data_IF_501183763096
#
_entry.id   IF_501183763096
#
_cell.length_a   1.000
_cell.length_b   1.000
_cell.length_c   1.000
_cell.angle_alpha   90.00
_cell.angle_beta   90.00
_cell.angle_gamma   90.00
#
_symmetry.space_group_name_H-M   'P 1'
#
loop_
_entity.id
_entity.type
_entity.pdbx_description
1 polymer ?
#
# COMPACT_ATOMS: atom_id res chain seq x y z
N UNK A 1 -0.99 -3.95 -15.63
CA UNK A 1 0.00 -4.98 -14.71
C UNK A 1 -0.39 -4.43 -13.59
N UNK A 2 -0.98 -5.80 -12.12
CA UNK A 2 -1.22 -5.23 -11.17
C UNK A 2 -0.14 -5.14 -10.48
N UNK A 3 -0.16 -4.35 -9.29
CA UNK A 3 0.81 -3.82 -8.32
C UNK A 3 1.65 -4.51 -7.69
N UNK A 4 1.69 -5.83 -7.00
CA UNK A 4 2.13 -7.15 -6.75
C UNK A 4 2.20 -8.34 -7.39
N UNK A 5 1.75 -8.49 -8.85
CA UNK A 5 1.98 -9.44 -9.33
C UNK A 5 3.03 -9.97 -9.26
N UNK A 6 3.16 -11.54 -9.28
CA UNK A 6 4.40 -12.44 -8.90
C UNK A 6 5.04 -11.89 -7.54
N UNK A 7 4.89 -10.93 -6.65
CA UNK A 7 5.46 -10.72 -5.30
C UNK A 7 5.61 -12.01 -4.19
N UNK A 8 4.61 -13.12 -4.80
CA UNK A 8 4.28 -13.96 -3.45
C UNK A 8 3.22 -13.47 -2.72
N UNK A 9 2.79 -12.17 -2.69
CA UNK A 9 1.71 -11.79 -2.12
C UNK A 9 0.01 -12.30 -1.61
N UNK A 10 -0.46 -12.81 -0.96
CA UNK A 10 -1.23 -13.78 -1.16
C UNK A 10 -2.70 -12.99 -0.32
N UNK A 11 -2.42 -12.11 0.62
CA UNK A 11 -3.56 -11.19 0.72
C UNK A 11 -4.55 -10.61 0.09
N UNK A 12 -5.86 -10.32 0.29
CA UNK A 12 -7.02 -9.89 -1.06
C UNK A 12 -6.45 -8.32 -1.25
N UNK A 13 -5.80 -7.25 -0.35
CA UNK A 13 -5.27 -6.40 -0.53
C UNK A 13 -6.30 -4.85 -0.18
N UNK A 14 -7.34 -5.57 0.16
CA UNK A 14 -8.71 -5.23 0.38
C UNK A 14 -8.68 -3.61 1.32
N UNK A 15 -9.22 -2.76 1.39
CA UNK A 15 -9.62 -1.74 2.51
C UNK A 15 -11.21 -1.23 1.74
N UNK A 16 -12.00 -0.91 3.12
CA UNK A 16 -12.90 -0.45 3.09
C UNK A 16 -13.17 0.74 4.14
N UNK A 17 -14.32 1.47 4.24
CA UNK A 17 -14.73 2.23 5.02
C UNK A 17 -15.56 2.03 6.30
N UNK A 18 -15.05 1.58 7.40
CA UNK A 18 -15.77 1.15 8.88
C UNK A 18 -16.03 2.63 9.39
N UNK A 19 -17.46 3.09 9.59
CA UNK A 19 -17.41 4.35 10.45
C UNK A 19 -16.80 5.47 9.84
N UNK A 20 -16.63 5.35 8.80
CA UNK A 20 -15.80 6.87 8.42
C UNK A 20 -14.27 6.47 8.51
N UNK A 21 -13.68 5.64 9.23
CA UNK A 21 -12.60 5.02 9.06
C UNK A 21 -12.25 4.20 7.63
N UNK A 22 -11.04 4.23 6.88
CA UNK A 22 -10.34 3.31 6.24
C UNK A 22 -10.07 2.47 6.87
N UNK A 23 -10.04 0.97 6.96
CA UNK A 23 -10.13 -0.06 7.68
C UNK A 23 -9.78 -0.71 6.70
N UNK A 24 -8.45 -1.43 6.97
CA UNK A 24 -7.96 -2.47 6.20
C UNK A 24 -8.61 -3.99 6.13
N UNK A 25 -9.02 -4.83 5.22
CA UNK A 25 -9.85 -5.71 5.20
C UNK A 25 -8.70 -6.76 6.23
N UNK A 26 -9.53 -7.81 6.97
CA UNK A 26 -8.96 -8.88 7.84
C UNK A 26 -8.12 -9.78 7.25
N UNK A 27 -8.44 -9.79 5.66
CA UNK A 27 -7.64 -10.36 5.16
C UNK A 27 -6.46 -9.97 4.03
N UNK A 28 -6.46 -8.84 4.46
CA UNK A 28 -5.18 -8.07 3.42
C UNK A 28 -4.07 -8.29 4.39
N UNK A 29 -3.85 -9.67 5.01
CA UNK A 29 -2.38 -10.24 5.80
C UNK A 29 -1.71 -8.87 5.91
N UNK A 30 -0.35 -9.46 5.48
CA UNK A 30 1.05 -8.44 5.67
C UNK A 30 1.39 -7.44 4.49
N UNK A 31 0.10 -7.33 3.97
CA UNK A 31 -0.08 -5.96 3.25
C UNK A 31 1.33 -4.78 3.18
N UNK A 32 1.32 -4.40 3.98
CA UNK A 32 2.17 -3.18 4.81
C UNK A 32 4.19 -3.87 4.50
N UNK A 33 4.09 -5.26 4.08
CA UNK A 33 5.64 -5.23 4.19
C UNK A 33 5.63 -5.23 2.89
N UNK A 34 5.11 -4.97 1.74
CA UNK A 34 4.62 -4.86 0.10
C UNK A 34 4.57 -3.50 -0.34
N UNK A 35 3.70 -2.93 0.32
CA UNK A 35 3.44 -1.67 -0.11
C UNK A 35 3.43 -0.41 1.39
N UNK A 36 4.74 0.07 1.10
CA UNK A 36 4.66 1.00 2.05
C UNK A 36 4.19 2.81 1.93
N UNK A 37 3.57 3.38 2.78
CA UNK A 37 3.18 4.82 2.26
C UNK A 37 3.86 5.44 3.65
N UNK A 38 4.59 6.28 3.39
CA UNK A 38 5.03 7.57 4.13
C UNK A 38 4.81 8.89 4.28
N UNK A 39 4.87 9.30 4.90
CA UNK A 39 5.22 10.87 4.83
C UNK A 39 6.02 11.89 4.85
N UNK A 40 6.31 12.87 3.87
CA UNK A 40 7.54 13.60 4.06
C UNK A 40 7.09 15.19 3.86
N UNK A 41 7.01 15.54 5.16
CA UNK A 41 6.19 17.01 5.11
C UNK A 41 5.01 16.68 4.63
N UNK A 42 4.32 17.60 3.56
CA UNK A 42 3.07 17.46 3.84
C UNK A 42 2.77 16.31 1.79
N UNK A 43 4.07 15.60 2.13
CA UNK A 43 3.79 14.40 0.52
C UNK A 43 3.45 13.66 1.23
N UNK A 44 2.90 12.93 0.39
CA UNK A 44 2.70 11.47 0.75
C UNK A 44 3.84 10.81 -0.11
N UNK A 45 4.52 9.23 0.12
CA UNK A 45 5.66 8.84 -0.75
C UNK A 45 4.83 7.56 -0.28
N UNK A 46 4.84 6.46 -1.92
CA UNK A 46 4.12 4.94 -1.87
C UNK A 46 5.42 4.41 -2.23
N UNK A 47 6.07 3.04 -1.68
CA UNK A 47 6.92 2.46 -1.53
C UNK A 47 6.59 0.99 -1.65
N UNK A 48 7.38 0.20 -2.81
CA UNK A 48 7.13 -1.34 -3.16
C UNK A 48 7.93 -1.89 -2.40
N UNK A 49 7.73 -2.96 -2.15
CA UNK A 49 8.86 -3.99 -1.63
C UNK A 49 8.84 -5.76 -2.55
N UNK A 50 9.16 -5.77 -3.40
CA UNK A 50 8.67 -6.98 -4.32
C UNK A 50 8.65 -8.64 -3.59
N UNK A 51 9.32 -8.60 -2.64
CA UNK A 51 9.61 -9.68 -2.11
C UNK A 51 9.21 -9.57 -0.82
N UNK A 52 8.58 -8.66 -0.03
CA UNK A 52 7.98 -7.97 0.90
C UNK A 52 9.05 -8.52 2.16
N UNK A 53 9.98 -9.02 2.01
CA UNK A 53 11.17 -9.09 3.13
C UNK A 53 12.46 -7.67 3.27
N UNK A 54 12.40 -7.14 2.57
CA UNK A 54 13.41 -6.09 2.08
C UNK A 54 14.27 -6.90 1.62
N UNK A 55 14.78 -7.66 1.42
CA UNK A 55 16.04 -9.00 0.79
C UNK A 55 16.38 -8.56 -0.52
N UNK A 56 16.18 -9.49 -1.63
CA UNK A 56 16.47 -9.44 -2.91
C UNK A 56 16.47 -8.13 -3.46
N UNK A 57 14.77 -7.94 -3.27
CA UNK A 57 14.42 -6.60 -3.82
C UNK A 57 14.18 -5.76 -2.84
N UNK A 58 15.25 -4.68 -2.79
CA UNK A 58 14.92 -3.63 -1.83
C UNK A 58 13.62 -2.58 -2.00
N UNK A 59 13.23 -1.97 -0.87
CA UNK A 59 11.92 -1.04 -1.20
C UNK A 59 12.62 0.13 -2.05
N UNK A 60 11.15 0.16 -2.81
CA UNK A 60 11.86 1.35 -4.01
C UNK A 60 10.51 2.52 -3.76
N UNK A 61 10.94 3.74 -3.99
CA UNK A 61 9.83 4.76 -3.96
C UNK A 61 8.88 4.63 -5.53
N UNK A 62 7.87 4.27 -5.83
CA UNK A 62 7.04 4.31 -6.69
C UNK A 62 6.04 5.54 -7.36
N UNK A 63 5.70 6.38 -6.20
CA UNK A 63 4.62 7.40 -6.09
C UNK A 63 5.31 8.70 -5.32
N UNK A 64 5.45 9.54 -5.26
CA UNK A 64 4.76 10.56 -4.58
C UNK A 64 3.98 11.85 -4.73
N UNK A 65 3.11 11.81 -3.57
CA UNK A 65 1.83 12.31 -3.75
C UNK A 65 2.04 13.86 -3.29
N UNK A 66 2.26 14.98 -4.06
CA UNK A 66 2.91 15.76 -3.35
C UNK A 66 1.67 16.94 -2.87
N UNK A 67 1.72 17.73 -1.63
CA UNK A 67 0.54 17.65 -0.95
C UNK A 67 -0.54 17.32 -0.33
N UNK A 68 -0.44 16.12 -0.66
CA UNK A 68 -1.14 15.00 0.11
C UNK A 68 -0.86 14.33 1.29
N UNK A 69 -2.20 13.97 2.19
CA UNK A 69 -1.22 13.94 3.35
C UNK A 69 -2.28 12.42 3.44
N UNK A 70 -1.88 10.93 3.09
CA UNK A 70 -2.64 9.81 3.45
C UNK A 70 -2.51 9.00 4.37
N UNK A 71 -2.76 8.01 3.93
CA UNK A 71 -2.31 6.81 4.33
C UNK A 71 -2.78 5.13 3.17
N UNK A 72 -2.03 4.46 3.45
CA UNK A 72 -2.29 2.94 2.73
C UNK A 72 -3.75 2.71 2.93
N UNK A 73 -4.05 2.44 4.09
CA UNK A 73 -5.64 1.98 3.94
C UNK A 73 -6.95 2.95 3.39
N UNK A 74 -6.50 3.98 3.54
CA UNK A 74 -6.94 5.43 2.66
C UNK A 74 -7.18 5.18 0.89
N UNK A 75 -5.34 5.17 0.69
CA UNK A 75 -5.38 4.97 -0.33
C UNK A 75 -6.49 3.77 -1.00
N UNK A 76 -6.35 2.22 -0.55
CA UNK A 76 -7.12 1.29 -1.20
C UNK A 76 -8.41 1.65 -0.93
N UNK A 77 -9.11 2.27 0.11
CA UNK A 77 -10.37 2.20 0.30
C UNK A 77 -11.24 3.54 -0.49
N UNK A 78 -10.37 3.96 -1.07
CA UNK A 78 -10.42 5.29 -1.84
C UNK A 78 -10.14 4.69 -3.52
N UNK A 79 -9.77 3.82 -3.26
CA UNK A 79 -9.60 2.55 -5.28
C UNK A 79 -8.03 3.16 -5.51
N UNK A 80 -7.68 4.38 -5.25
CA UNK A 80 -5.98 5.36 -5.75
C UNK A 80 -5.15 4.16 -5.88
N UNK A 81 -5.15 3.37 -5.29
CA UNK A 81 -4.41 2.03 -5.26
C UNK A 81 -5.29 0.49 -5.36
N UNK A 82 -4.74 0.06 -6.44
CA UNK A 82 -5.72 -1.68 -6.13
C UNK A 82 -4.69 -2.48 -6.43
N UNK A 83 -4.73 -3.37 -5.44
CA UNK A 83 -4.04 -4.59 -5.27
C UNK A 83 -5.08 -5.82 -5.25
N UNK A 84 -4.19 -7.07 -6.74
CA UNK A 84 -5.28 -7.53 -7.77
C UNK A 84 -4.65 -9.10 -7.70
#
# INVERSE_FOLDING_TARGET
>A
RELLQGSGYTGNGKASYVNGVATLDAQAGNIGDFVKVTQSGSDTIVQIDRDGTGGTFATTNVVTLTGVHTDLATLLANHQLMVV
#
